data_IF_269062227320
#
_entry.id   IF_269062227320
#
_cell.length_a   1.000
_cell.length_b   1.000
_cell.length_c   1.000
_cell.angle_alpha   90.00
_cell.angle_beta   90.00
_cell.angle_gamma   90.00
#
_symmetry.space_group_name_H-M   'P 1'
#
loop_
_entity.id
_entity.type
_entity.pdbx_description
1 polymer ?
#
# COMPACT_ATOMS: atom_id res chain seq x y z
N UNK A 1 -9.77 -1.00 -27.35
CA UNK A 1 -9.29 0.82 -27.65
C UNK A 1 -9.12 1.45 -26.55
N UNK A 2 -8.35 0.62 -25.15
CA UNK A 2 -8.20 1.37 -23.81
C UNK A 2 -6.92 0.43 -23.13
N UNK A 3 -5.95 1.02 -23.86
CA UNK A 3 -4.52 0.39 -23.04
C UNK A 3 -4.14 2.14 -23.45
N UNK A 4 -4.54 2.57 -22.41
CA UNK A 4 -3.67 3.99 -21.74
C UNK A 4 -2.42 3.64 -21.93
N UNK A 5 -1.03 4.12 -22.23
CA UNK A 5 0.34 3.69 -22.38
C UNK A 5 0.63 3.24 -21.14
N UNK A 6 1.44 2.49 -20.47
CA UNK A 6 1.92 1.94 -19.10
C UNK A 6 1.18 1.67 -18.05
N UNK A 7 -0.32 1.99 -17.96
CA UNK A 7 -1.05 1.61 -16.77
C UNK A 7 -1.83 0.32 -17.37
N UNK A 8 -1.55 -0.51 -16.58
CA UNK A 8 -2.94 -2.06 -16.69
C UNK A 8 -4.20 -1.07 -15.89
N UNK A 9 -5.11 -1.53 -16.55
CA UNK A 9 -6.58 -1.43 -16.12
C UNK A 9 -6.81 -1.29 -14.82
N UNK A 10 -6.29 -2.90 -14.78
CA UNK A 10 -6.64 -3.33 -12.99
C UNK A 10 -5.70 -4.71 -13.03
N UNK A 11 -5.41 -4.77 -11.46
CA UNK A 11 -4.52 -5.79 -10.90
C UNK A 11 -5.50 -6.47 -10.21
N UNK A 12 -5.11 -7.87 -10.07
CA UNK A 12 -5.52 -8.98 -9.06
C UNK A 12 -4.85 -9.88 -8.32
N UNK A 13 -5.16 -9.79 -7.39
CA UNK A 13 -4.31 -10.46 -6.41
C UNK A 13 -5.39 -11.65 -5.54
N UNK A 14 -4.49 -12.23 -5.06
CA UNK A 14 -5.39 -13.34 -4.09
C UNK A 14 -4.35 -13.37 -2.53
N UNK A 15 -4.84 -13.02 -1.55
CA UNK A 15 -4.35 -12.90 -0.29
C UNK A 15 -4.94 -13.84 0.62
N UNK A 16 -4.06 -14.45 1.71
CA UNK A 16 -4.25 -15.65 2.41
C UNK A 16 -3.22 -15.93 3.57
N UNK A 17 -3.71 -16.12 4.53
CA UNK A 17 -2.91 -16.24 6.02
C UNK A 17 -1.35 -16.73 5.76
N UNK A 18 -0.97 -17.84 5.10
CA UNK A 18 -0.02 -18.73 4.74
C UNK A 18 1.55 -17.54 3.89
N UNK A 19 0.31 -16.41 3.36
CA UNK A 19 1.09 -15.54 2.34
C UNK A 19 2.04 -15.05 3.26
N UNK A 20 1.51 -14.70 4.36
CA UNK A 20 2.33 -14.27 5.68
C UNK A 20 3.54 -14.91 6.75
N UNK A 21 3.60 -16.17 6.31
CA UNK A 21 4.32 -17.34 6.98
C UNK A 21 5.57 -17.52 5.44
N UNK A 22 6.66 -17.38 6.02
CA UNK A 22 7.65 -18.08 5.01
C UNK A 22 8.12 -16.96 4.19
N UNK A 23 9.88 -17.54 3.94
CA UNK A 23 10.82 -16.50 2.96
C UNK A 23 10.47 -14.92 3.91
N UNK A 24 11.70 -14.29 4.32
CA UNK A 24 11.55 -13.31 4.85
C UNK A 24 11.67 -12.08 3.55
N UNK A 25 11.00 -12.24 3.00
CA UNK A 25 11.14 -11.37 1.83
C UNK A 25 10.87 -9.91 1.78
N UNK A 26 12.11 -9.28 1.60
CA UNK A 26 12.51 -7.57 1.87
C UNK A 26 12.15 -6.60 0.61
N UNK A 27 11.17 -5.94 1.10
CA UNK A 27 10.93 -4.86 0.43
C UNK A 27 12.21 -3.88 -0.40
N UNK A 28 13.02 -4.16 0.34
CA UNK A 28 14.77 -3.07 0.56
C UNK A 28 15.09 -3.72 -0.63
N UNK A 29 15.06 -4.93 -0.94
CA UNK A 29 15.73 -5.23 -2.36
C UNK A 29 15.29 -5.24 -3.25
N UNK A 30 13.83 -4.97 -3.67
CA UNK A 30 12.65 -4.41 -4.25
C UNK A 30 13.49 -3.10 -4.92
N UNK A 31 13.62 -3.18 -6.73
CA UNK A 31 13.60 -1.85 -7.36
C UNK A 31 12.47 -1.95 -8.15
N UNK A 32 11.84 -0.49 -8.71
CA UNK A 32 10.86 -0.15 -9.80
C UNK A 32 11.81 -0.44 -11.14
N UNK A 33 11.17 -1.35 -11.83
CA UNK A 33 11.71 -0.82 -13.34
C UNK A 33 10.39 -1.43 -14.04
N UNK A 34 10.75 -0.97 -15.50
CA UNK A 34 9.79 -1.72 -16.43
C UNK A 34 9.36 -2.88 -16.59
N UNK A 35 8.08 -3.04 -16.59
CA UNK A 35 7.75 -4.88 -16.88
C UNK A 35 8.44 -5.69 -18.12
N UNK A 36 9.54 -6.51 -18.23
CA UNK A 36 9.62 -7.08 -19.18
C UNK A 36 9.12 -7.54 -20.13
N UNK A 37 7.78 -7.69 -20.04
CA UNK A 37 6.84 -8.36 -20.80
C UNK A 37 6.17 -7.54 -21.44
N UNK A 38 6.34 -6.44 -21.06
CA UNK A 38 5.69 -4.92 -21.67
C UNK A 38 6.46 -4.22 -23.21
N UNK A 39 5.82 -4.61 -24.21
CA UNK A 39 6.98 -3.57 -25.35
C UNK A 39 7.24 -1.93 -25.20
N UNK A 40 8.66 -1.48 -24.94
CA UNK A 40 9.21 -0.58 -24.37
C UNK A 40 8.33 0.67 -24.93
N UNK A 41 7.38 0.63 -25.83
CA UNK A 41 6.73 1.83 -26.10
C UNK A 41 5.34 2.08 -26.02
N UNK A 42 5.11 1.05 -24.98
CA UNK A 42 3.83 0.73 -24.06
C UNK A 42 4.45 0.91 -22.79
N UNK A 43 5.26 0.51 -22.08
CA UNK A 43 5.91 0.85 -20.63
C UNK A 43 6.68 2.07 -20.55
N UNK A 44 5.86 2.72 -19.29
CA UNK A 44 6.51 3.65 -18.27
C UNK A 44 8.24 3.17 -17.54
N UNK A 45 8.71 4.25 -17.87
CA UNK A 45 10.15 4.04 -17.15
C UNK A 45 10.15 5.22 -15.72
N UNK A 46 11.32 5.02 -14.91
CA UNK A 46 11.30 5.67 -13.45
C UNK A 46 11.13 7.33 -13.68
N UNK A 47 11.84 7.32 -15.01
CA UNK A 47 12.22 9.22 -15.28
C UNK A 47 10.69 9.57 -15.52
N UNK A 48 9.95 8.86 -15.71
CA UNK A 48 8.63 9.52 -15.91
C UNK A 48 7.78 10.27 -14.66
N UNK A 49 8.00 9.48 -13.76
CA UNK A 49 7.55 9.40 -12.16
C UNK A 49 8.76 10.35 -11.46
N UNK A 50 10.14 10.13 -11.41
CA UNK A 50 10.90 11.35 -10.86
C UNK A 50 10.88 12.79 -11.35
N UNK A 51 10.56 13.52 -9.96
CA UNK A 51 10.64 14.86 -10.18
C UNK A 51 9.08 15.05 -10.21
N UNK A 52 8.12 14.09 -10.98
CA UNK A 52 6.82 14.64 -11.10
C UNK A 52 5.77 15.10 -10.36
N UNK A 53 5.85 15.54 -9.08
CA UNK A 53 5.18 15.32 -8.15
C UNK A 53 4.09 13.91 -7.73
N UNK A 54 4.39 13.22 -8.11
CA UNK A 54 3.82 11.79 -7.93
C UNK A 54 4.70 10.67 -7.37
N UNK A 55 3.62 9.95 -6.81
CA UNK A 55 4.96 8.79 -6.13
C UNK A 55 4.00 7.70 -7.02
N UNK A 56 4.95 6.75 -7.21
CA UNK A 56 4.75 5.45 -7.44
C UNK A 56 3.98 4.37 -6.46
N UNK A 57 2.69 4.33 -6.85
CA UNK A 57 1.73 3.82 -5.83
C UNK A 57 1.54 2.05 -6.48
N UNK A 58 1.29 1.06 -5.75
CA UNK A 58 1.40 0.26 -6.04
C UNK A 58 0.06 0.09 -6.03
N UNK A 59 -0.15 -0.81 -7.11
CA UNK A 59 -2.14 -1.57 -7.11
C UNK A 59 -2.14 -2.89 -6.14
N UNK A 60 -1.00 -4.31 -6.79
CA UNK A 60 -0.70 -5.34 -5.75
C UNK A 60 0.44 -4.59 -4.36
N UNK A 61 0.36 -4.76 -3.44
CA UNK A 61 1.41 -4.03 -2.26
C UNK A 61 2.32 -5.58 -2.41
N UNK A 62 3.72 -4.70 -2.42
CA UNK A 62 4.82 -5.66 -1.66
C UNK A 62 4.49 -6.37 -0.39
N UNK A 63 3.41 -5.76 0.78
CA UNK A 63 3.23 -6.61 1.59
C UNK A 63 2.33 -7.35 1.65
N UNK A 64 1.85 -7.89 0.52
CA UNK A 64 0.53 -9.17 0.21
C UNK A 64 1.70 -9.97 -0.44
N UNK A 65 3.29 -10.06 -0.45
CA UNK A 65 3.85 -10.94 -1.22
C UNK A 65 5.18 -11.33 -0.30
N UNK A 66 4.96 -11.31 0.79
CA UNK A 66 6.30 -11.46 1.71
C UNK A 66 6.42 -12.93 1.33
N UNK A 67 5.79 -14.25 1.55
CA UNK A 67 6.02 -15.21 0.91
C UNK A 67 7.12 -16.07 -0.04
N UNK A 68 7.33 -14.84 -0.75
CA UNK A 68 7.97 -15.08 -2.17
C UNK A 68 8.90 -13.91 -2.31
N UNK A 69 10.01 -13.55 -2.37
CA UNK A 69 10.80 -12.71 -3.04
C UNK A 69 10.50 -12.63 -4.42
N UNK A 70 10.46 -13.09 -5.36
CA UNK A 70 10.24 -13.64 -6.55
C UNK A 70 8.58 -12.43 -7.15
N UNK A 71 7.53 -12.71 -6.20
CA UNK A 71 6.46 -12.49 -6.56
C UNK A 71 6.55 -10.70 -6.29
N UNK A 72 7.17 -10.64 -4.51
CA UNK A 72 7.64 -9.50 -4.10
C UNK A 72 8.44 -8.40 -5.26
N UNK A 73 8.93 -8.58 -5.81
CA UNK A 73 9.69 -8.40 -6.94
C UNK A 73 9.19 -7.57 -8.25
N UNK A 74 8.37 -8.66 -8.57
CA UNK A 74 7.46 -8.79 -9.51
C UNK A 74 6.21 -7.30 -8.98
N UNK A 75 5.61 -7.39 -7.37
CA UNK A 75 5.14 -6.00 -7.85
C UNK A 75 5.74 -4.62 -7.83
N UNK A 76 6.88 -4.25 -8.14
CA UNK A 76 7.52 -3.29 -8.42
C UNK A 76 7.92 -3.19 -9.92
N UNK A 77 7.53 -4.30 -10.95
CA UNK A 77 7.14 -3.67 -12.40
C UNK A 77 6.29 -2.61 -12.26
N UNK A 78 6.29 -1.49 -13.12
CA UNK A 78 5.75 -0.70 -13.82
C UNK A 78 4.64 -0.18 -14.13
N UNK A 79 4.45 -1.71 -14.62
CA UNK A 79 2.62 -2.43 -15.28
C UNK A 79 2.02 -2.79 -14.06
N UNK A 80 2.36 -3.06 -12.83
CA UNK A 80 1.70 -2.36 -11.46
C UNK A 80 1.36 -1.04 -10.20
N UNK A 81 2.28 -0.42 -11.00
CA UNK A 81 2.52 1.10 -10.44
C UNK A 81 1.30 2.06 -11.21
N UNK A 82 0.61 3.34 -10.41
CA UNK A 82 0.06 4.45 -11.12
C UNK A 82 0.69 5.35 -10.44
N UNK A 83 0.72 6.93 -10.86
CA UNK A 83 1.14 7.82 -10.51
C UNK A 83 0.08 7.82 -9.44
N UNK A 84 0.72 8.52 -8.10
CA UNK A 84 -0.32 8.38 -6.34
C UNK A 84 0.40 9.46 -5.22
N UNK A 85 -0.43 10.20 -5.20
CA UNK A 85 -0.55 10.89 -4.07
C UNK A 85 0.19 10.80 -2.85
N UNK A 86 1.68 11.42 -2.70
CA UNK A 86 2.60 10.79 -1.25
C UNK A 86 1.49 10.46 -0.38
N UNK A 87 0.46 11.15 0.55
CA UNK A 87 -0.34 11.42 1.50
C UNK A 87 -1.08 10.08 1.33
N UNK A 88 -2.21 10.08 0.21
CA UNK A 88 -2.38 8.70 -0.33
C UNK A 88 -1.87 7.34 -0.10
N UNK A 89 -0.72 7.52 -0.43
CA UNK A 89 -0.30 6.20 -0.39
C UNK A 89 0.24 5.68 0.17
N UNK A 90 0.95 6.45 1.05
CA UNK A 90 1.58 6.65 2.52
C UNK A 90 0.42 6.20 3.16
N UNK A 91 -0.69 7.10 3.56
CA UNK A 91 -1.40 7.25 4.09
C UNK A 91 -2.56 5.91 3.98
N UNK A 92 -4.01 6.43 3.94
CA UNK A 92 -5.35 5.83 3.43
C UNK A 92 -5.19 4.58 2.84
N UNK A 93 -4.86 4.65 1.34
CA UNK A 93 -4.52 3.68 0.84
C UNK A 93 -4.04 2.56 1.74
N UNK A 94 -2.35 2.99 1.98
CA UNK A 94 -1.97 2.08 2.80
C UNK A 94 -2.92 1.40 4.33
N UNK A 95 -3.76 2.30 4.41
CA UNK A 95 -4.64 1.52 5.67
C UNK A 95 -5.77 0.50 5.29
N UNK A 96 -6.59 0.92 3.66
CA UNK A 96 -6.97 -0.13 3.43
C UNK A 96 -5.73 -1.21 2.36
N UNK A 97 -4.87 -1.30 2.17
CA UNK A 97 -4.09 -2.70 1.93
C UNK A 97 -3.96 -3.47 3.43
N UNK A 98 -3.32 -2.60 4.85
CA UNK A 98 -3.64 -3.54 5.90
C UNK A 98 -5.13 -4.00 6.27
N UNK A 99 -6.24 -3.48 6.35
CA UNK A 99 -7.90 -3.70 6.23
C UNK A 99 -7.73 -5.54 5.15
N UNK A 100 -7.23 -5.17 3.88
CA UNK A 100 -6.98 -6.18 3.36
C UNK A 100 -5.86 -7.66 3.97
N UNK A 101 -5.03 -7.45 4.38
CA UNK A 101 -4.54 -8.25 5.10
C UNK A 101 -4.91 -8.59 6.52
N UNK A 102 -5.46 -8.19 7.04
CA UNK A 102 -6.17 -8.04 8.60
C UNK A 102 -7.49 -9.24 8.16
N UNK A 103 -8.22 -9.32 7.01
CA UNK A 103 -9.74 -9.80 6.44
C UNK A 103 -8.93 -11.53 7.23
N UNK A 104 -7.90 -11.87 6.28
CA UNK A 104 -7.44 -13.38 6.28
C UNK A 104 -7.21 -13.88 7.49
N UNK A 105 -7.44 -13.27 8.66
CA UNK A 105 -7.45 -13.40 10.26
C UNK A 105 -8.95 -14.42 10.37
N UNK A 106 -9.80 -13.62 9.64
CA UNK A 106 -11.08 -13.99 10.03
C UNK A 106 -11.92 -15.39 8.31
N UNK A 107 -10.89 -15.10 7.45
CA UNK A 107 -11.55 -15.50 6.12
C UNK A 107 -10.46 -16.55 5.38
N UNK A 108 -10.74 -17.41 5.04
CA UNK A 108 -9.49 -18.11 4.42
C UNK A 108 -8.74 -17.73 3.05
N UNK A 109 -9.99 -17.20 2.44
CA UNK A 109 -8.92 -16.81 1.04
C UNK A 109 -9.72 -14.92 1.34
N UNK A 110 -8.80 -14.31 0.58
CA UNK A 110 -9.38 -12.77 0.04
C UNK A 110 -8.72 -12.58 -1.47
N UNK A 111 -9.41 -12.32 -1.66
CA UNK A 111 -9.80 -11.63 -3.26
C UNK A 111 -9.79 -10.27 -4.12
N UNK A 112 -8.63 -9.30 -4.05
CA UNK A 112 -8.25 -8.20 -4.27
C UNK A 112 -8.20 -7.59 -5.91
N UNK A 113 -9.20 -6.70 -6.58
CA UNK A 113 -8.95 -5.93 -7.61
C UNK A 113 -8.67 -4.44 -7.26
N UNK A 114 -7.58 -4.09 -7.66
CA UNK A 114 -7.37 -2.54 -7.38
C UNK A 114 -6.89 -2.01 -9.01
N UNK A 115 -7.06 -0.67 -8.84
CA UNK A 115 -6.74 -0.03 -10.34
C UNK A 115 -7.29 1.47 -10.44
N UNK A 116 -6.82 2.34 -11.05
CA UNK A 116 -6.94 3.70 -11.26
C UNK A 116 -8.75 3.68 -12.00
N UNK A 117 -9.04 4.88 -12.15
CA UNK A 117 -9.68 5.65 -12.58
C UNK A 117 -9.70 7.22 -12.37
N UNK A 118 -10.34 7.68 -14.16
CA UNK A 118 -10.04 9.01 -14.71
C UNK A 118 -11.80 9.29 -14.62
N UNK A 119 -12.24 9.88 -13.26
CA UNK A 119 -13.95 10.00 -12.79
C UNK A 119 -14.41 11.66 -14.43
N UNK A 120 -15.01 11.80 -13.91
CA UNK A 120 -15.60 13.31 -14.69
C UNK A 120 -15.67 14.30 -13.71
N UNK A 121 -16.09 15.04 -13.86
CA UNK A 121 -16.17 16.77 -13.20
C UNK A 121 -17.27 17.12 -14.65
N UNK A 122 -18.32 17.92 -13.36
CA UNK A 122 -19.23 18.63 -14.22
C UNK A 122 -18.80 19.89 -13.77
N UNK A 123 -18.64 20.97 -15.07
CA UNK A 123 -17.94 21.95 -15.00
C UNK A 123 -18.84 23.02 -14.81
N UNK A 124 -18.64 24.55 -14.92
CA UNK A 124 -19.19 25.56 -14.32
C UNK A 124 -21.02 25.64 -15.21
N UNK A 125 -20.84 25.28 -16.90
CA UNK A 125 -21.21 25.29 -17.39
C UNK A 125 -22.81 23.97 -17.59
N UNK A 126 -22.00 23.41 -16.73
CA UNK A 126 -23.13 21.81 -16.09
C UNK A 126 -22.66 20.70 -17.66
N UNK A 127 -21.73 20.81 -17.99
CA UNK A 127 -21.16 19.64 -18.89
C UNK A 127 -20.46 18.91 -17.68
N UNK A 128 -20.31 17.71 -18.37
CA UNK A 128 -19.59 16.70 -18.35
C UNK A 128 -18.17 16.42 -18.94
N UNK A 129 -17.38 16.43 -17.95
CA UNK A 129 -15.76 16.27 -18.86
C UNK A 129 -14.74 15.46 -18.18
N UNK A 130 -13.70 14.64 -18.80
CA UNK A 130 -12.99 13.95 -17.81
C UNK A 130 -11.44 14.99 -18.18
N UNK A 131 -11.13 15.26 -17.29
CA UNK A 131 -9.32 15.79 -16.88
C UNK A 131 -8.64 15.21 -16.34
N UNK A 132 -7.11 14.82 -16.58
CA UNK A 132 -6.09 13.69 -15.93
C UNK A 132 -5.16 14.66 -16.54
N UNK A 133 -3.61 14.86 -15.77
CA UNK A 133 -2.21 15.34 -15.41
C UNK A 133 -1.91 13.78 -16.41
N UNK A 134 -0.96 13.77 -16.98
CA UNK A 134 0.07 13.15 -17.49
C UNK A 134 1.37 13.39 -17.52
N UNK A 135 2.20 12.74 -16.91
CA UNK A 135 3.55 12.99 -16.51
C UNK A 135 4.55 12.32 -17.37
N UNK A 136 5.68 12.69 -17.43
CA UNK A 136 7.05 12.29 -17.74
C UNK A 136 7.21 12.28 -19.43
N UNK A 137 7.80 11.70 -20.30
CA UNK A 137 7.83 11.60 -21.94
C UNK A 137 7.01 10.43 -22.46
N UNK A 138 6.75 9.56 -21.51
CA UNK A 138 5.88 8.34 -21.92
C UNK A 138 3.84 8.96 -21.70
N UNK A 139 3.88 9.71 -21.28
CA UNK A 139 2.94 10.18 -20.98
C UNK A 139 1.92 9.52 -20.24
N UNK A 140 2.31 8.78 -19.01
CA UNK A 140 2.01 7.43 -17.69
C UNK A 140 0.44 8.72 -17.33
N UNK A 141 -0.23 8.25 -17.61
CA UNK A 141 -1.87 9.02 -16.77
C UNK A 141 -1.54 9.24 -15.57
N UNK A 142 -1.90 10.24 -14.79
CA UNK A 142 -2.24 10.47 -13.16
C UNK A 142 -3.86 9.94 -13.05
N UNK A 143 -4.49 9.08 -12.21
CA UNK A 143 -5.73 8.84 -11.87
C UNK A 143 -6.36 10.03 -11.15
N UNK A 144 -7.36 10.10 -11.03
CA UNK A 144 -8.41 10.83 -10.24
C UNK A 144 -8.98 10.32 -9.02
N UNK A 145 -8.62 9.14 -9.40
CA UNK A 145 -9.15 8.41 -8.75
C UNK A 145 -9.08 6.76 -8.61
N UNK A 146 -8.81 5.67 -6.76
CA UNK A 146 -8.73 4.56 -7.19
C UNK A 146 -9.31 3.64 -6.74
N UNK A 147 -9.63 2.57 -7.07
CA UNK A 147 -10.90 1.56 -6.64
C UNK A 147 -9.97 0.44 -6.09
N UNK A 148 -10.72 -0.14 -5.16
CA UNK A 148 -10.55 -1.71 -4.78
C UNK A 148 -11.98 -2.25 -4.66
N UNK A 149 -12.01 -3.60 -5.50
CA UNK A 149 -12.83 -4.64 -4.64
C UNK A 149 -12.72 -5.94 -4.11
N UNK A 150 -13.15 -5.88 -3.11
CA UNK A 150 -12.46 -7.06 -1.99
C UNK A 150 -13.88 -7.94 -2.56
N UNK A 151 -13.31 -9.42 -2.27
CA UNK A 151 -14.40 -10.93 -2.41
C UNK A 151 -13.19 -11.35 -1.51
N UNK A 152 -14.49 -11.79 -0.25
CA UNK A 152 -13.68 -12.91 1.00
C UNK A 152 -14.50 -13.89 1.10
N UNK A 153 -13.94 -15.37 1.03
CA UNK A 153 -14.87 -16.31 1.65
C UNK A 153 -14.23 -17.19 3.12
N UNK A 154 -15.40 -17.28 3.61
CA UNK A 154 -14.73 -17.92 5.28
C UNK A 154 -13.79 -18.93 5.91
N UNK A 155 -14.38 -20.14 4.51
CA UNK A 155 -13.96 -21.42 4.41
C UNK A 155 -14.27 -22.02 3.10
N UNK A 156 -13.43 -22.85 2.20
CA UNK A 156 -13.35 -23.71 1.13
C UNK A 156 -14.45 -24.44 1.58
N UNK A 157 -14.67 -24.92 2.45
CA UNK A 157 -15.87 -25.41 3.12
C UNK A 157 -17.35 -25.38 3.93
N UNK A 158 -17.07 -23.96 4.43
CA UNK A 158 -18.17 -23.32 4.47
C UNK A 158 -19.47 -23.09 3.93
N UNK A 159 -20.91 -23.22 4.02
CA UNK A 159 -22.08 -22.87 3.39
C UNK A 159 -22.04 -21.49 3.43
N UNK A 160 -21.44 -20.62 3.74
CA UNK A 160 -21.81 -19.27 3.99
C UNK A 160 -21.66 -18.54 2.85
N UNK A 161 -21.87 -17.30 2.25
CA UNK A 161 -22.39 -16.59 0.77
C UNK A 161 -20.93 -15.99 1.28
N UNK A 162 -20.59 -15.65 -0.12
CA UNK A 162 -19.40 -14.74 -0.19
C UNK A 162 -19.86 -13.58 0.29
N UNK A 163 -18.43 -12.62 0.61
CA UNK A 163 -18.88 -11.16 0.97
C UNK A 163 -18.15 -10.21 0.26
N UNK A 164 -18.48 -9.24 -0.59
CA UNK A 164 -17.99 -8.16 -1.27
C UNK A 164 -17.65 -7.03 -1.19
N UNK A 165 -17.41 -6.38 -1.53
CA UNK A 165 -17.26 -4.44 -0.65
C UNK A 165 -16.41 -4.29 -2.06
N UNK A 166 -17.18 -3.15 -2.70
CA UNK A 166 -15.93 -1.97 -3.96
C UNK A 166 -15.93 -0.82 -3.67
N UNK A 167 -15.01 0.02 -3.45
CA UNK A 167 -14.64 1.34 -3.31
C UNK A 167 -13.99 2.03 -4.08
N UNK A 168 -14.32 3.21 -4.01
CA UNK A 168 -13.26 4.24 -4.52
C UNK A 168 -12.89 5.38 -3.85
N UNK A 169 -11.99 5.83 -3.93
CA UNK A 169 -11.06 6.90 -2.77
C UNK A 169 -10.29 8.07 -4.30
N UNK A 170 -10.25 9.15 -3.85
CA UNK A 170 -9.88 10.15 -4.58
C UNK A 170 -8.20 9.93 -4.58
N UNK A 171 -7.43 10.04 -5.24
CA UNK A 171 -6.13 10.13 -5.46
C UNK A 171 -5.39 11.27 -5.23
N UNK A 172 -6.17 12.12 -3.58
CA UNK A 172 -5.94 12.78 -3.32
C UNK A 172 -5.52 12.65 -1.39
N UNK A 173 -5.19 13.40 -0.46
CA UNK A 173 -4.93 13.18 0.93
C UNK A 173 -6.21 13.00 1.33
N UNK A 174 -6.09 11.34 2.49
CA UNK A 174 -7.39 11.41 2.80
C UNK A 174 -7.11 11.41 4.15
N UNK A 175 -7.65 11.86 5.52
CA UNK A 175 -7.87 11.95 6.52
C UNK A 175 -8.40 10.53 7.28
N UNK A 176 -8.94 10.39 8.73
CA UNK A 176 -9.08 9.31 9.15
C UNK A 176 -10.49 8.95 9.26
N UNK A 177 -11.87 10.18 9.18
CA UNK A 177 -12.96 9.55 8.89
C UNK A 177 -13.52 9.12 7.22
N UNK A 178 -14.11 7.91 7.11
CA UNK A 178 -14.20 7.74 5.44
C UNK A 178 -15.68 6.86 6.05
N UNK A 179 -16.28 7.35 4.65
CA UNK A 179 -17.80 6.30 4.18
C UNK A 179 -17.04 5.64 2.90
N UNK A 180 -17.55 4.01 3.11
CA UNK A 180 -17.81 3.50 2.02
C UNK A 180 -18.81 3.12 1.22
N UNK A 181 -18.62 3.44 -0.28
CA UNK A 181 -19.16 2.69 -1.11
C UNK A 181 -20.26 1.74 -1.58
N UNK A 182 -21.77 1.37 -0.64
CA UNK A 182 -22.10 0.12 -0.89
C UNK A 182 -22.61 -0.73 -1.61
N UNK A 183 -22.54 0.09 -2.85
CA UNK A 183 -23.13 0.01 -4.13
C UNK A 183 -22.77 -2.05 -4.88
N UNK A 184 -22.91 -2.79 -4.25
CA UNK A 184 -22.97 -4.18 -4.96
C UNK A 184 -24.42 -4.15 -5.65
N UNK A 185 -24.30 -4.48 -7.08
CA UNK A 185 -25.59 -5.55 -7.41
C UNK A 185 -25.86 -6.93 -6.81
N UNK A 186 -26.96 -6.96 -6.04
CA UNK A 186 -27.46 -8.18 -5.32
C UNK A 186 -28.01 -9.44 -6.17
N UNK A 187 -27.84 -9.54 -7.36
CA UNK A 187 -28.33 -10.72 -8.30
C UNK A 187 -27.84 -12.23 -7.79
N UNK A 188 -26.81 -11.98 -7.04
CA UNK A 188 -26.30 -13.51 -6.25
C UNK A 188 -26.54 -13.05 -4.60
N UNK A 189 -26.76 -14.09 -3.87
CA UNK A 189 -25.83 -14.31 -2.52
C UNK A 189 -24.60 -13.97 -1.79
N UNK A 190 -24.38 -12.72 -2.47
CA UNK A 190 -23.43 -12.34 -1.66
C UNK A 190 -23.66 -11.56 -0.86
N UNK A 191 -23.09 -11.13 0.42
CA UNK A 191 -23.32 -10.65 1.45
C UNK A 191 -22.48 -9.11 1.18
N UNK A 192 -22.78 -7.78 1.67
CA UNK A 192 -21.83 -6.42 1.61
C UNK A 192 -20.53 -6.93 2.88
N UNK A 193 -19.48 -6.75 2.54
CA UNK A 193 -18.83 -7.15 3.31
C UNK A 193 -18.32 -6.16 4.82
N UNK A 194 -19.27 -4.51 4.86
CA UNK A 194 -19.49 -3.89 5.61
C UNK A 194 -20.45 -4.65 6.57
N UNK A 195 -21.52 -5.00 6.19
CA UNK A 195 -22.53 -5.48 6.96
C UNK A 195 -21.83 -7.26 7.45
N UNK A 196 -20.96 -7.98 7.50
CA UNK A 196 -20.45 -8.95 7.72
C UNK A 196 -18.94 -9.43 8.74
N UNK A 197 -18.37 -7.60 8.13
CA UNK A 197 -17.12 -7.33 8.96
C UNK A 197 -17.18 -5.44 8.90
N UNK A 198 -16.09 -5.53 9.56
CA UNK A 198 -16.38 -4.38 10.34
C UNK A 198 -16.04 -3.15 9.50
N UNK A 199 -15.79 -3.52 8.15
CA UNK A 199 -14.72 -2.01 7.59
C UNK A 199 -13.75 -1.08 7.93
N UNK A 200 -13.15 -1.37 9.31
CA UNK A 200 -12.69 0.17 10.08
C UNK A 200 -11.35 -0.13 9.78
N UNK A 201 -11.16 0.76 9.26
CA UNK A 201 -9.40 1.16 9.09
C UNK A 201 -9.43 1.63 10.24
N UNK A 202 -7.54 0.61 10.48
CA UNK A 202 -6.83 1.50 11.26
C UNK A 202 -7.21 2.84 11.86
N UNK A 203 -7.00 2.85 13.11
CA UNK A 203 -7.00 4.70 14.22
C UNK A 203 -5.47 4.98 13.83
N UNK A 204 -6.04 6.40 14.49
CA UNK A 204 -4.66 7.23 14.09
C UNK A 204 -3.67 7.00 15.17
N UNK A 205 -4.69 6.39 15.62
CA UNK A 205 -3.45 5.95 17.38
C UNK A 205 -2.47 4.67 16.73
N UNK A 206 -2.80 3.44 16.06
CA UNK A 206 -2.45 2.30 16.47
C UNK A 206 -1.69 2.74 14.66
N UNK A 207 -2.15 3.44 13.73
CA UNK A 207 -1.69 3.40 12.82
C UNK A 207 -0.16 4.54 12.68
N UNK A 208 -0.47 5.35 13.40
CA UNK A 208 1.50 5.98 14.09
C UNK A 208 1.59 5.24 14.80
N UNK A 209 1.76 4.13 15.32
CA UNK A 209 2.03 3.12 16.33
C UNK A 209 2.79 2.27 14.91
N UNK A 210 2.31 2.11 14.51
CA UNK A 210 2.64 1.02 13.37
C UNK A 210 3.65 1.60 12.41
N UNK A 211 3.39 2.88 12.14
CA UNK A 211 4.43 3.76 11.06
C UNK A 211 5.73 4.20 12.10
N UNK A 212 5.40 4.31 13.11
CA UNK A 212 6.95 4.44 14.15
C UNK A 212 8.10 3.42 14.17
N UNK A 213 7.11 1.97 14.67
CA UNK A 213 7.79 1.14 14.81
C UNK A 213 8.40 0.59 13.34
N UNK A 214 7.96 1.08 11.91
CA UNK A 214 9.09 0.53 10.78
C UNK A 214 9.81 1.95 10.66
N UNK A 215 9.81 2.95 11.41
CA UNK A 215 10.81 4.26 11.13
C UNK A 215 11.97 3.42 12.07
N UNK A 216 11.37 2.90 13.24
CA UNK A 216 12.35 2.37 14.02
C UNK A 216 13.86 1.61 13.83
N UNK A 217 12.96 0.46 13.24
CA UNK A 217 13.47 -0.66 12.36
C UNK A 217 14.54 -0.02 11.56
N UNK A 218 13.97 0.94 10.42
CA UNK A 218 15.01 1.78 9.83
C UNK A 218 15.87 2.95 9.69
N UNK A 219 16.50 2.88 11.13
CA UNK A 219 17.11 4.00 11.65
C UNK A 219 18.35 3.59 11.98
N UNK A 220 19.13 4.93 11.07
CA UNK A 220 20.75 4.30 10.97
C UNK A 220 21.68 4.79 12.08
N UNK A 221 21.08 5.85 13.05
CA UNK A 221 21.56 6.23 13.82
C UNK A 221 20.61 6.68 15.03
N UNK A 222 21.85 6.87 16.18
CA UNK A 222 20.98 6.80 17.52
C UNK A 222 20.43 8.10 17.31
N UNK A 223 20.29 9.29 16.90
CA UNK A 223 19.70 10.61 16.90
C UNK A 223 18.23 10.55 16.04
N UNK A 224 18.82 9.74 14.98
CA UNK A 224 17.26 9.42 14.33
C UNK A 224 16.55 8.43 14.89
N UNK A 225 17.05 7.85 15.88
CA UNK A 225 16.03 6.50 16.59
C UNK A 225 15.32 7.35 17.42
N UNK A 226 16.00 8.32 18.03
CA UNK A 226 15.47 9.37 19.56
C UNK A 226 14.55 10.01 18.74
N UNK A 227 14.75 11.08 17.79
CA UNK A 227 14.17 11.89 16.88
C UNK A 227 12.53 10.95 16.78
N UNK A 228 12.63 9.78 16.18
CA UNK A 228 11.52 8.87 15.76
C UNK A 228 10.45 8.92 17.03
N UNK A 229 10.76 8.84 18.50
CA UNK A 229 10.54 8.64 19.83
C UNK A 229 9.73 9.71 20.46
N UNK A 230 10.76 11.33 19.63
CA UNK A 230 10.45 12.33 20.10
C UNK A 230 9.00 12.50 19.55
N UNK A 231 8.77 12.38 18.20
CA UNK A 231 7.46 12.73 17.32
C UNK A 231 6.27 12.22 17.42
N UNK A 232 6.68 11.06 18.45
CA UNK A 232 5.39 9.75 18.19
C UNK A 232 4.92 10.63 19.84
N UNK A 233 5.89 11.32 20.71
CA UNK A 233 5.19 12.12 21.75
C UNK A 233 4.78 13.61 21.67
N UNK A 234 5.24 13.79 20.74
CA UNK A 234 4.72 15.30 20.15
C UNK A 234 3.45 15.12 19.60
N UNK A 235 2.58 14.07 19.17
CA UNK A 235 1.53 13.01 18.63
C UNK A 235 0.83 12.58 19.63
N UNK A 236 1.03 13.59 21.00
CA UNK A 236 0.28 12.57 21.78
C UNK A 236 0.11 11.16 22.07
N UNK A 237 0.73 10.28 21.81
CA UNK A 237 0.92 8.79 21.61
C UNK A 237 1.74 8.35 22.28
N UNK A 238 1.67 7.63 23.64
CA UNK A 238 2.14 6.39 23.93
C UNK A 238 2.43 5.42 23.65
N UNK A 239 4.05 5.00 23.56
CA UNK A 239 4.49 3.87 23.04
C UNK A 239 3.97 2.68 23.29
N UNK A 240 3.51 1.27 22.49
CA UNK A 240 3.48 -0.07 23.43
C UNK A 240 4.63 -1.03 23.77
N UNK A 241 4.00 -1.82 24.37
CA UNK A 241 5.23 -2.56 24.90
C UNK A 241 6.14 -3.41 23.95
N UNK A 242 5.50 -3.47 22.67
CA UNK A 242 5.81 -4.05 21.18
C UNK A 242 7.26 -3.15 20.53
N UNK A 243 6.67 -1.89 20.26
CA UNK A 243 7.61 -0.83 20.04
C UNK A 243 8.45 -0.64 20.87
N UNK A 244 8.70 -0.39 22.13
CA UNK A 244 9.69 -0.47 23.15
C UNK A 244 10.40 -1.37 23.24
N UNK A 245 10.04 -2.64 23.48
CA UNK A 245 11.12 -3.66 22.87
C UNK A 245 12.03 -3.71 21.61
N UNK A 246 10.96 -3.12 20.88
CA UNK A 246 11.99 -3.03 19.36
C UNK A 246 12.55 -1.36 19.10
N UNK A 247 12.46 -0.39 20.19
CA UNK A 247 13.04 0.36 20.04
C UNK A 247 14.59 0.22 20.59
N UNK A 248 14.55 -0.25 21.77
CA UNK A 248 15.70 -0.94 22.66
C UNK A 248 16.21 -1.88 21.88
N UNK A 249 16.17 -3.21 21.07
CA UNK A 249 16.88 -3.70 19.83
C UNK A 249 17.45 -3.32 19.32
N UNK A 250 16.72 -1.59 18.66
CA UNK A 250 17.36 -1.31 17.55
C UNK A 250 18.83 -0.57 18.58
N UNK A 251 18.39 0.13 19.11
CA UNK A 251 19.33 1.14 20.34
C UNK A 251 20.60 0.34 20.48
N UNK A 252 20.53 -1.02 20.77
CA UNK A 252 21.85 -2.00 21.12
C UNK A 252 21.90 -2.25 19.91
N UNK A 253 21.45 -2.42 18.91
CA UNK A 253 22.47 -2.84 17.38
C UNK A 253 22.95 -1.69 17.19
N UNK A 254 22.64 -0.04 16.81
CA UNK A 254 23.34 0.86 16.80
C UNK A 254 24.78 1.06 17.47
N UNK A 255 24.59 1.12 18.95
CA UNK A 255 25.57 0.94 19.72
C UNK A 255 27.05 0.18 19.88
N UNK A 256 25.90 -1.22 19.22
CA UNK A 256 27.36 -2.08 19.05
C UNK A 256 28.07 -1.57 17.87
N UNK A 257 27.51 -1.30 16.20
CA UNK A 257 27.76 -1.06 15.23
C UNK A 257 29.17 0.13 15.31
N UNK A 258 28.54 1.03 16.60
CA UNK A 258 29.70 2.47 16.38
C UNK A 258 30.71 2.28 17.17
N UNK A 259 30.78 0.65 17.87
CA UNK A 259 31.90 0.33 18.96
C UNK A 259 32.58 -0.69 17.92
N UNK A 260 32.37 -1.08 17.11
CA UNK A 260 32.76 -1.87 16.13
C UNK A 260 33.70 -1.15 15.16
N UNK A 261 32.97 -0.15 14.46
CA UNK A 261 33.37 1.25 13.65
C UNK A 261 34.59 2.14 14.22
N UNK A 262 34.32 2.41 15.51
CA UNK A 262 35.63 2.85 16.14
C UNK A 262 36.66 1.78 16.87
N UNK A 263 36.60 0.51 16.91
CA UNK A 263 37.71 -0.09 16.58
C UNK A 263 38.63 -0.41 15.21
N UNK A 264 37.98 -0.39 14.19
CA UNK A 264 38.53 -1.25 13.09
C UNK A 264 39.13 0.19 12.79
N UNK A 265 38.87 1.34 13.09
CA UNK A 265 39.65 2.67 12.45
C UNK A 265 40.23 3.16 13.79
N UNK A 266 40.98 2.64 14.43
CA UNK A 266 42.24 2.25 15.11
C UNK A 266 43.05 1.65 14.69
N UNK A 267 42.84 0.73 13.60
CA UNK A 267 43.75 -0.47 13.43
C UNK A 267 44.66 -0.48 11.59
N UNK A 268 44.20 0.55 11.39
CA UNK A 268 45.09 1.37 10.08
C UNK A 268 44.97 2.59 10.12
#
# INVERSE_FOLDING_TARGET
LLEAVGARIFHASLVWPSLFQGCNADRRHCKFRPDPNIPLMFSAVNEDYLGSGWSRGHMAPAGDNKFSTRAMAETFYLSNIVPQNYENNAGFWNRMEMYCRELTERFEDVWVVSGPLTLPQTNDDGKKSVTYQVIGKDDVAVPSHLYKVILARRSRTATEPLVLGAFVVPNDPIGFSLVFFPQVDKTRDVKNICEVDTCKLIGFKEFTLYITARKVQSARTLHRLEKVMSELREAGIEPDEYLLKLHKKKEEELLQEKQVTAREGKTG
#
